data_IF_139438825791
#
_entry.id   IF_139438825791
#
_cell.length_a   1.000
_cell.length_b   1.000
_cell.length_c   1.000
_cell.angle_alpha   90.00
_cell.angle_beta   90.00
_cell.angle_gamma   90.00
#
_symmetry.space_group_name_H-M   'P 1'
#
loop_
_entity.id
_entity.type
_entity.pdbx_description
1 polymer ?
#
# COMPACT_ATOMS: atom_id res chain seq x y z
N UNK A 1 -84.14 -41.98 -72.99
CA UNK A 1 -82.92 -41.61 -72.26
C UNK A 1 -82.97 -42.20 -71.16
N UNK A 2 -82.55 -42.62 -70.28
CA UNK A 2 -82.65 -42.59 -68.58
C UNK A 2 -80.78 -42.29 -67.77
N UNK A 3 -81.60 -41.20 -67.66
CA UNK A 3 -80.47 -40.63 -66.20
C UNK A 3 -80.11 -42.03 -65.17
N UNK A 4 -79.08 -41.69 -65.39
CA UNK A 4 -77.68 -42.29 -64.44
C UNK A 4 -76.97 -41.53 -63.46
N UNK A 5 -77.77 -40.83 -62.16
CA UNK A 5 -77.71 -40.73 -61.17
C UNK A 5 -76.54 -41.45 -60.32
N UNK A 6 -75.16 -41.11 -60.33
CA UNK A 6 -74.41 -41.49 -59.75
C UNK A 6 -74.35 -41.38 -57.89
N UNK A 7 -75.16 -42.47 -57.44
CA UNK A 7 -75.18 -41.87 -56.10
C UNK A 7 -73.86 -42.00 -55.33
N UNK A 8 -73.05 -41.01 -54.90
CA UNK A 8 -72.20 -40.83 -53.64
C UNK A 8 -72.41 -41.35 -52.51
N UNK A 9 -72.59 -42.75 -52.22
CA UNK A 9 -72.70 -42.77 -50.94
C UNK A 9 -71.51 -42.45 -50.12
N UNK A 10 -71.73 -41.39 -49.18
CA UNK A 10 -70.89 -40.66 -48.52
C UNK A 10 -70.56 -41.68 -47.14
N UNK A 11 -69.42 -42.28 -47.24
CA UNK A 11 -68.69 -43.03 -46.24
C UNK A 11 -69.22 -42.20 -44.94
N UNK A 12 -69.91 -42.04 -43.81
CA UNK A 12 -70.33 -41.68 -42.66
C UNK A 12 -69.73 -42.38 -41.84
N UNK A 13 -68.81 -42.10 -41.20
CA UNK A 13 -68.22 -42.70 -40.21
C UNK A 13 -69.26 -42.81 -38.64
N UNK A 14 -69.62 -43.87 -38.94
CA UNK A 14 -70.57 -44.29 -38.00
C UNK A 14 -69.89 -44.20 -36.28
N UNK A 15 -69.92 -42.97 -35.72
CA UNK A 15 -69.96 -43.24 -34.34
C UNK A 15 -70.04 -44.04 -33.33
N UNK A 16 -71.27 -44.48 -33.01
CA UNK A 16 -72.00 -45.71 -32.42
C UNK A 16 -70.96 -47.24 -33.20
N UNK A 17 -70.63 -47.22 -34.69
CA UNK A 17 -70.22 -48.66 -34.81
C UNK A 17 -68.39 -48.66 -34.07
N UNK A 18 -67.99 -47.47 -34.10
CA UNK A 18 -66.76 -47.40 -33.36
C UNK A 18 -66.64 -47.66 -32.17
N UNK A 19 -67.22 -46.84 -31.69
CA UNK A 19 -67.78 -47.02 -29.97
C UNK A 19 -67.58 -48.46 -29.89
N UNK A 20 -69.01 -49.33 -30.65
CA UNK A 20 -69.31 -50.82 -30.25
C UNK A 20 -67.89 -51.24 -30.42
N UNK A 21 -67.27 -51.33 -31.53
CA UNK A 21 -65.63 -51.93 -31.75
C UNK A 21 -64.48 -52.08 -30.73
N UNK A 22 -64.73 -50.80 -29.86
CA UNK A 22 -63.78 -50.37 -28.80
C UNK A 22 -64.08 -51.34 -27.88
N UNK A 23 -65.54 -51.23 -27.04
CA UNK A 23 -66.22 -52.17 -26.40
C UNK A 23 -65.87 -54.08 -25.85
N UNK A 24 -65.93 -53.84 -27.62
CA UNK A 24 -66.04 -55.42 -28.13
C UNK A 24 -64.57 -56.32 -27.73
N UNK A 25 -63.34 -54.66 -27.71
CA UNK A 25 -61.92 -55.23 -27.62
C UNK A 25 -61.39 -54.65 -26.52
N UNK A 26 -62.16 -54.11 -25.42
CA UNK A 26 -62.08 -54.26 -23.89
C UNK A 26 -60.53 -54.54 -23.52
N UNK A 27 -61.05 -55.76 -23.21
CA UNK A 27 -59.43 -56.37 -22.84
C UNK A 27 -58.34 -56.23 -23.79
N UNK A 28 -58.31 -56.20 -24.78
CA UNK A 28 -56.90 -56.19 -25.89
C UNK A 28 -56.23 -54.68 -25.65
N UNK A 29 -57.59 -53.64 -25.75
CA UNK A 29 -57.19 -52.39 -25.02
C UNK A 29 -56.37 -52.00 -23.43
N UNK A 30 -57.25 -53.02 -22.89
CA UNK A 30 -56.58 -52.50 -21.52
C UNK A 30 -55.03 -53.88 -21.09
N UNK A 31 -55.11 -54.86 -21.68
CA UNK A 31 -54.05 -55.53 -22.08
C UNK A 31 -52.83 -54.80 -22.55
N UNK A 32 -52.54 -54.34 -23.63
CA UNK A 32 -51.83 -53.65 -24.33
C UNK A 32 -51.35 -52.26 -23.82
N UNK A 33 -52.14 -51.19 -22.70
CA UNK A 33 -52.29 -50.47 -22.04
C UNK A 33 -51.56 -50.44 -21.11
N UNK A 34 -51.62 -51.67 -20.48
CA UNK A 34 -51.45 -52.51 -18.67
C UNK A 34 -49.61 -52.60 -19.04
N UNK A 35 -49.45 -53.23 -20.25
CA UNK A 35 -48.00 -53.88 -20.88
C UNK A 35 -47.41 -53.22 -20.83
N UNK A 36 -47.53 -51.61 -21.72
CA UNK A 36 -46.84 -50.85 -21.77
C UNK A 36 -46.56 -49.83 -20.93
N UNK A 37 -47.79 -49.25 -19.84
CA UNK A 37 -47.66 -48.91 -18.42
C UNK A 37 -46.58 -49.61 -17.05
N UNK A 38 -46.45 -51.32 -17.37
CA UNK A 38 -45.92 -52.19 -16.67
C UNK A 38 -44.41 -51.88 -16.94
N UNK A 39 -43.95 -51.64 -18.71
CA UNK A 39 -42.90 -51.29 -18.86
C UNK A 39 -42.69 -50.24 -18.39
N UNK A 40 -43.04 -49.04 -18.64
CA UNK A 40 -42.89 -47.74 -18.02
C UNK A 40 -42.56 -47.54 -16.35
N UNK A 41 -43.12 -48.66 -15.53
CA UNK A 41 -42.98 -48.17 -14.82
C UNK A 41 -41.49 -48.74 -14.25
N UNK A 42 -41.22 -50.31 -14.88
CA UNK A 42 -40.09 -50.52 -14.63
C UNK A 42 -38.96 -49.93 -15.11
N UNK A 43 -38.93 -49.06 -16.46
CA UNK A 43 -38.13 -48.03 -16.87
C UNK A 43 -37.64 -46.72 -15.73
N UNK A 44 -39.03 -46.43 -15.10
CA UNK A 44 -38.88 -45.58 -13.77
C UNK A 44 -38.14 -45.88 -12.78
N UNK A 45 -38.16 -47.89 -12.60
CA UNK A 45 -37.41 -47.74 -11.29
C UNK A 45 -35.92 -48.10 -11.68
N UNK A 46 -35.58 -48.38 -12.94
CA UNK A 46 -34.48 -48.70 -13.60
C UNK A 46 -33.50 -47.54 -13.24
N UNK A 47 -34.45 -46.66 -13.91
CA UNK A 47 -33.00 -45.32 -14.24
C UNK A 47 -32.49 -44.55 -12.48
N UNK A 48 -31.20 -44.60 -12.60
CA UNK A 48 -30.67 -43.98 -11.23
C UNK A 48 -31.33 -42.80 -11.29
N UNK A 49 -31.59 -41.86 -9.98
CA UNK A 49 -32.41 -40.99 -9.25
C UNK A 49 -31.01 -40.12 -9.54
N UNK A 50 -31.61 -38.70 -9.72
CA UNK A 50 -30.66 -37.55 -9.55
C UNK A 50 -30.89 -36.67 -8.41
N UNK A 51 -30.27 -36.47 -8.10
CA UNK A 51 -30.51 -35.21 -6.68
C UNK A 51 -30.20 -34.01 -7.03
N UNK A 52 -30.57 -32.63 -6.36
CA UNK A 52 -29.89 -31.38 -6.71
C UNK A 52 -29.31 -30.78 -5.27
N UNK A 53 -28.70 -30.66 -4.97
CA UNK A 53 -28.21 -30.06 -3.90
C UNK A 53 -28.09 -28.33 -3.69
N UNK A 54 -28.75 -27.95 -3.17
CA UNK A 54 -27.83 -26.05 -2.65
C UNK A 54 -27.30 -25.39 -1.83
N UNK A 55 -26.53 -24.50 -1.68
CA UNK A 55 -25.89 -23.71 -0.92
C UNK A 55 -25.94 -22.25 -1.22
N UNK A 56 -26.26 -21.54 -0.35
CA UNK A 56 -26.48 -20.15 -0.38
C UNK A 56 -25.59 -19.21 0.78
N UNK A 57 -25.01 -18.08 -0.18
CA UNK A 57 -24.41 -17.24 0.62
C UNK A 57 -24.23 -15.76 0.59
N UNK A 58 -23.80 -15.07 1.44
CA UNK A 58 -23.98 -13.11 1.27
C UNK A 58 -22.88 -13.02 1.14
N UNK A 59 -22.85 -11.61 1.23
CA UNK A 59 -21.40 -10.91 1.61
C UNK A 59 -20.97 -10.94 3.23
N UNK A 60 -19.49 -11.05 3.13
CA UNK A 60 -18.93 -11.00 4.40
C UNK A 60 -19.67 -9.84 5.54
N UNK A 61 -19.81 -10.37 6.51
CA UNK A 61 -19.96 -9.58 7.85
C UNK A 61 -18.76 -8.07 7.77
N UNK A 62 -19.44 -7.03 8.21
CA UNK A 62 -18.57 -5.70 8.47
C UNK A 62 -17.51 -5.73 9.22
N UNK A 63 -17.56 -6.60 10.36
CA UNK A 63 -16.34 -7.25 11.10
C UNK A 63 -14.98 -7.82 10.45
N UNK A 64 -15.47 -8.70 9.64
CA UNK A 64 -14.40 -9.26 8.60
C UNK A 64 -13.62 -8.32 7.45
N UNK A 65 -14.76 -7.32 7.26
CA UNK A 65 -14.23 -6.54 6.05
C UNK A 65 -13.34 -4.99 7.23
N UNK A 66 -13.68 -4.86 8.15
CA UNK A 66 -12.43 -4.32 8.98
C UNK A 66 -11.56 -4.80 9.85
N UNK A 67 -11.20 -6.40 9.71
CA UNK A 67 -9.82 -6.62 10.30
C UNK A 67 -9.29 -6.93 9.32
N UNK A 68 -9.54 -7.51 8.17
CA UNK A 68 -9.00 -7.36 6.50
C UNK A 68 -8.13 -6.03 6.17
N UNK A 69 -9.21 -4.78 6.52
CA UNK A 69 -8.40 -3.11 6.41
C UNK A 69 -7.86 -2.66 7.68
N UNK A 70 -8.03 -3.61 8.87
CA UNK A 70 -6.70 -3.02 9.94
C UNK A 70 -5.46 -2.16 9.71
N UNK A 71 -4.92 -2.54 8.81
CA UNK A 71 -3.62 -2.14 7.99
C UNK A 71 -4.53 -1.57 7.35
N UNK A 72 -3.84 -0.11 7.35
CA UNK A 72 -4.22 1.24 6.28
C UNK A 72 -3.65 1.15 4.83
N UNK A 73 -2.49 0.21 4.60
CA UNK A 73 -2.12 -0.41 3.36
C UNK A 73 -3.41 -1.12 2.71
N UNK A 74 -4.45 -1.81 3.18
CA UNK A 74 -5.52 -2.18 2.43
C UNK A 74 -6.68 -1.79 2.52
N UNK A 75 -7.36 -1.80 1.47
CA UNK A 75 -9.03 -1.10 0.99
C UNK A 75 -9.67 -2.05 0.31
N UNK A 76 -10.01 -3.01 0.92
CA UNK A 76 -10.96 -4.38 0.36
C UNK A 76 -12.30 -3.45 1.06
N UNK A 77 -13.15 -4.12 -0.07
CA UNK A 77 -14.82 -3.84 0.33
C UNK A 77 -15.30 -5.04 0.63
N UNK A 78 -16.83 -5.65 1.16
CA UNK A 78 -17.00 -6.40 1.37
C UNK A 78 -17.79 -6.90 -0.46
N UNK A 79 -17.70 -6.00 -1.26
CA UNK A 79 -18.40 -6.42 -2.72
C UNK A 79 -16.80 -7.34 -3.46
N UNK A 80 -15.53 -6.48 -3.31
CA UNK A 80 -13.96 -6.81 -3.53
C UNK A 80 -13.77 -8.26 -3.21
N UNK A 81 -14.20 -8.54 -1.69
CA UNK A 81 -13.89 -9.62 -1.33
C UNK A 81 -14.75 -11.24 -1.66
N UNK A 82 -15.87 -10.38 -1.85
CA UNK A 82 -16.83 -11.30 -1.98
C UNK A 82 -16.36 -11.83 -3.35
N UNK A 83 -16.01 -11.16 -4.41
CA UNK A 83 -16.12 -11.38 -5.88
C UNK A 83 -14.77 -12.38 -6.31
N UNK A 84 -13.66 -12.04 -5.24
CA UNK A 84 -12.82 -12.88 -4.86
C UNK A 84 -12.95 -14.06 -4.26
N UNK A 85 -13.98 -14.53 -3.38
CA UNK A 85 -14.54 -15.76 -3.68
C UNK A 85 -15.55 -16.52 -4.24
N UNK A 86 -16.15 -15.55 -4.85
CA UNK A 86 -17.13 -15.93 -5.96
C UNK A 86 -16.13 -16.81 -7.02
N UNK A 87 -15.16 -16.03 -7.75
CA UNK A 87 -14.05 -16.22 -8.32
C UNK A 87 -13.38 -17.65 -7.97
N UNK A 88 -13.32 -17.77 -6.79
CA UNK A 88 -12.44 -19.18 -6.56
C UNK A 88 -13.55 -20.39 -6.62
N UNK A 89 -14.83 -20.38 -5.94
CA UNK A 89 -15.73 -21.50 -6.03
C UNK A 89 -16.34 -21.54 -7.68
N UNK A 90 -15.92 -20.47 -8.61
CA UNK A 90 -16.14 -20.42 -10.26
C UNK A 90 -15.10 -21.24 -10.73
N UNK A 91 -13.93 -21.31 -10.56
CA UNK A 91 -12.79 -21.97 -10.93
C UNK A 91 -12.96 -23.03 -11.08
N UNK A 92 -12.71 -23.90 -12.11
CA UNK A 92 -12.88 -25.18 -13.06
C UNK A 92 -11.70 -25.85 -11.85
N UNK A 93 -10.40 -25.09 -12.41
CA UNK A 93 -8.98 -26.06 -11.57
C UNK A 93 -9.10 -25.77 -9.93
N UNK A 94 -9.98 -24.96 -9.09
CA UNK A 94 -10.18 -24.56 -7.62
C UNK A 94 -10.81 -25.76 -7.33
N UNK A 95 -12.18 -26.22 -8.25
CA UNK A 95 -12.84 -27.20 -8.16
C UNK A 95 -12.30 -28.76 -8.15
N UNK A 96 -12.11 -28.37 -9.23
CA UNK A 96 -11.09 -30.18 -9.54
C UNK A 96 -10.16 -30.32 -8.10
N UNK A 97 -9.36 -29.19 -7.91
CA UNK A 97 -8.33 -29.13 -6.53
C UNK A 97 -9.44 -30.00 -5.33
N UNK A 98 -10.36 -29.05 -5.33
CA UNK A 98 -11.10 -29.60 -3.81
C UNK A 98 -11.82 -31.04 -4.48
N UNK A 99 -11.97 -31.12 -5.87
CA UNK A 99 -12.49 -33.08 -5.67
C UNK A 99 -11.45 -33.96 -5.72
N UNK A 100 -10.23 -33.45 -5.81
CA UNK A 100 -9.05 -34.44 -5.96
C UNK A 100 -8.85 -34.78 -4.23
N UNK A 101 -8.65 -33.70 -3.62
CA UNK A 101 -8.29 -33.40 -2.16
C UNK A 101 -9.01 -34.42 -1.05
N UNK A 102 -10.36 -33.83 -1.52
CA UNK A 102 -11.33 -34.47 -0.49
C UNK A 102 -11.87 -36.08 -0.75
N UNK A 103 -10.92 -36.39 -2.07
CA UNK A 103 -11.34 -37.59 -2.23
C UNK A 103 -12.70 -38.52 -3.23
N UNK A 104 -12.91 -36.81 -3.92
CA UNK A 104 -14.58 -37.75 -4.24
C UNK A 104 -14.80 -38.39 -5.57
N UNK A 105 -13.46 -38.46 -6.33
CA UNK A 105 -13.33 -39.62 -7.00
C UNK A 105 -13.92 -40.97 -6.53
N UNK A 106 -13.39 -41.21 -5.31
CA UNK A 106 -13.63 -42.61 -5.12
C UNK A 106 -15.25 -42.45 -4.31
N UNK A 107 -15.76 -41.43 -3.48
CA UNK A 107 -17.04 -40.98 -2.92
C UNK A 107 -18.05 -41.15 -4.15
N UNK A 108 -17.89 -40.20 -5.52
CA UNK A 108 -18.37 -40.74 -6.47
C UNK A 108 -18.45 -41.86 -7.26
N UNK A 109 -17.91 -42.59 -7.33
CA UNK A 109 -17.70 -43.97 -8.02
C UNK A 109 -17.23 -44.96 -7.10
N UNK A 110 -18.41 -45.44 -6.22
CA UNK A 110 -18.76 -46.33 -4.95
C UNK A 110 -18.35 -47.95 -5.49
N UNK A 111 -18.79 -47.87 -7.01
CA UNK A 111 -18.46 -49.12 -7.58
C UNK A 111 -17.40 -49.50 -7.90
N UNK A 112 -16.61 -48.96 -8.08
CA UNK A 112 -15.24 -48.48 -8.32
C UNK A 112 -15.23 -48.92 -10.25
N UNK A 113 -16.13 -48.62 -10.85
CA UNK A 113 -16.31 -48.71 -12.49
C UNK A 113 -14.57 -48.35 -12.82
N UNK A 114 -14.68 -48.69 -13.82
CA UNK A 114 -13.49 -48.29 -14.93
C UNK A 114 -13.52 -47.24 -15.42
N UNK A 115 -12.65 -45.73 -14.81
CA UNK A 115 -13.11 -44.39 -15.58
C UNK A 115 -11.84 -44.99 -16.58
N UNK A 116 -11.90 -44.42 -17.32
CA UNK A 116 -11.23 -43.88 -19.25
C UNK A 116 -10.05 -42.97 -18.71
N UNK A 117 -10.70 -41.83 -18.42
CA UNK A 117 -10.26 -40.23 -18.03
C UNK A 117 -10.71 -39.81 -17.46
N UNK A 118 -10.03 -39.62 -15.77
CA UNK A 118 -10.33 -38.90 -14.66
C UNK A 118 -10.84 -36.80 -14.66
N UNK A 119 -10.54 -37.01 -15.94
CA UNK A 119 -10.73 -35.16 -16.28
C UNK A 119 -11.89 -35.85 -16.96
N UNK A 120 -12.56 -35.92 -17.49
CA UNK A 120 -14.00 -35.82 -18.64
C UNK A 120 -14.58 -36.42 -17.02
N UNK A 121 -14.23 -37.38 -16.30
CA UNK A 121 -15.21 -37.53 -15.19
C UNK A 121 -15.75 -36.09 -14.34
N UNK A 122 -14.67 -35.89 -14.38
CA UNK A 122 -14.23 -34.11 -13.21
C UNK A 122 -15.60 -33.57 -13.94
N UNK A 123 -15.27 -33.31 -15.22
CA UNK A 123 -16.04 -32.32 -16.21
C UNK A 123 -17.71 -32.73 -15.99
N UNK A 124 -17.66 -33.86 -16.23
CA UNK A 124 -19.31 -34.82 -15.91
C UNK A 124 -19.70 -34.37 -14.56
N UNK A 125 -19.08 -34.47 -13.47
CA UNK A 125 -19.63 -34.74 -12.64
C UNK A 125 -20.04 -33.13 -11.92
N UNK A 126 -19.02 -31.76 -12.66
CA UNK A 126 -19.57 -30.62 -12.73
C UNK A 126 -20.32 -29.78 -13.46
N UNK A 127 -20.75 -30.69 -14.52
CA UNK A 127 -21.66 -30.09 -15.61
C UNK A 127 -22.73 -29.71 -14.99
N UNK A 128 -23.40 -30.02 -13.82
CA UNK A 128 -24.49 -29.50 -13.59
C UNK A 128 -24.21 -28.43 -12.69
N UNK A 129 -23.23 -28.00 -12.07
CA UNK A 129 -22.51 -26.81 -11.67
C UNK A 129 -23.54 -25.55 -11.82
N UNK A 130 -24.36 -24.94 -11.18
CA UNK A 130 -25.11 -23.60 -11.99
C UNK A 130 -24.66 -22.47 -10.73
N UNK A 131 -24.80 -21.35 -10.80
CA UNK A 131 -25.33 -20.49 -9.89
C UNK A 131 -26.56 -19.33 -10.51
N UNK A 132 -26.95 -19.20 -9.66
CA UNK A 132 -28.31 -18.03 -9.73
C UNK A 132 -28.18 -17.14 -8.84
N UNK A 133 -28.39 -15.74 -9.32
CA UNK A 133 -28.08 -14.70 -8.45
C UNK A 133 -29.66 -13.95 -8.60
N UNK A 134 -30.09 -14.57 -6.82
CA UNK A 134 -30.98 -14.02 -6.71
C UNK A 134 -30.96 -12.02 -5.95
N UNK A 135 -31.41 -11.11 -6.60
CA UNK A 135 -31.38 -9.99 -6.13
C UNK A 135 -32.39 -9.95 -4.95
N UNK A 136 -31.97 -10.16 -3.74
CA UNK A 136 -33.45 -10.05 -2.63
C UNK A 136 -33.81 -8.22 -2.84
N UNK A 137 -34.95 -8.08 -3.45
CA UNK A 137 -35.75 -6.67 -3.56
C UNK A 137 -36.19 -6.52 -1.96
N UNK A 138 -35.30 -6.12 -1.15
CA UNK A 138 -35.91 -5.27 0.01
C UNK A 138 -35.38 -3.80 0.34
N UNK A 139 -36.14 -3.14 0.33
CA UNK A 139 -35.41 -1.29 0.89
C UNK A 139 -34.48 -0.99 1.69
N UNK A 140 -33.65 -0.56 0.91
CA UNK A 140 -32.48 -0.17 1.48
C UNK A 140 -31.12 -0.52 1.54
N UNK A 141 -31.00 -1.85 1.75
CA UNK A 141 -29.53 -2.63 1.79
C UNK A 141 -29.46 -3.56 0.90
N UNK A 142 -29.16 -3.89 -0.18
CA UNK A 142 -29.05 -4.90 -0.86
C UNK A 142 -28.05 -5.98 -0.81
N UNK A 143 -28.16 -6.63 0.08
CA UNK A 143 -27.47 -8.32 0.33
C UNK A 143 -27.39 -8.97 -0.59
N UNK A 144 -26.29 -8.81 -1.21
CA UNK A 144 -26.74 -10.26 -2.68
C UNK A 144 -26.86 -11.55 -2.42
N UNK A 145 -27.69 -12.04 -2.33
CA UNK A 145 -27.72 -13.78 -2.17
C UNK A 145 -27.75 -14.37 -3.54
N UNK A 146 -26.59 -14.91 -3.40
CA UNK A 146 -26.14 -15.87 -4.58
C UNK A 146 -26.22 -17.61 -4.08
N UNK A 147 -27.04 -18.29 -5.00
CA UNK A 147 -27.76 -19.63 -4.96
C UNK A 147 -26.66 -20.26 -5.48
N UNK A 148 -25.99 -21.40 -5.20
CA UNK A 148 -25.05 -22.41 -6.29
C UNK A 148 -25.79 -23.80 -5.75
N UNK A 149 -25.64 -24.81 -7.23
CA UNK A 149 -26.69 -25.86 -7.34
C UNK A 149 -25.68 -26.64 -8.13
N UNK A 150 -25.76 -28.39 -7.39
CA UNK A 150 -24.95 -29.21 -8.26
C UNK A 150 -26.15 -30.07 -8.50
N UNK A 151 -26.16 -30.90 -9.67
CA UNK A 151 -27.01 -32.18 -9.41
C UNK A 151 -26.64 -33.59 -9.91
N UNK A 152 -26.48 -34.72 -8.96
CA UNK A 152 -25.77 -35.98 -9.24
C UNK A 152 -26.54 -37.04 -8.64
N UNK A 153 -25.85 -38.01 -8.92
CA UNK A 153 -26.74 -39.54 -8.48
C UNK A 153 -26.65 -39.99 -7.21
N UNK A 154 -25.93 -39.07 -6.06
CA UNK A 154 -25.56 -39.42 -4.62
C UNK A 154 -25.82 -37.54 -4.05
N UNK A 155 -26.95 -37.64 -2.88
CA UNK A 155 -26.87 -36.36 -2.40
C UNK A 155 -26.10 -36.10 -1.46
N UNK A 156 -25.54 -37.15 -0.50
CA UNK A 156 -24.42 -36.45 0.17
C UNK A 156 -23.14 -36.23 -0.61
N UNK A 157 -22.48 -36.71 -1.62
CA UNK A 157 -21.73 -36.52 -2.12
C UNK A 157 -21.67 -34.94 -2.78
N UNK A 158 -22.58 -34.77 -3.27
CA UNK A 158 -23.11 -33.53 -4.07
C UNK A 158 -23.12 -32.41 -3.00
N UNK A 159 -23.83 -32.67 -1.90
CA UNK A 159 -24.16 -31.40 -0.98
C UNK A 159 -22.69 -31.52 0.00
N UNK A 160 -22.26 -32.38 0.65
CA UNK A 160 -21.03 -32.26 1.09
C UNK A 160 -19.92 -32.09 0.26
N UNK A 161 -19.83 -31.54 -1.62
CA UNK A 161 -18.77 -31.17 -2.35
C UNK A 161 -19.14 -29.98 -2.17
N UNK A 162 -20.22 -29.54 -2.41
CA UNK A 162 -20.46 -27.95 -2.02
C UNK A 162 -20.42 -27.15 -0.99
N UNK A 163 -20.12 -28.35 0.07
CA UNK A 163 -19.94 -27.59 1.56
C UNK A 163 -18.24 -27.47 1.93
N UNK A 164 -17.87 -28.58 1.22
CA UNK A 164 -16.24 -28.32 1.19
C UNK A 164 -15.77 -27.36 0.14
N UNK A 165 -16.27 -27.04 -0.99
CA UNK A 165 -15.58 -25.88 -1.72
C UNK A 165 -16.02 -24.79 -1.41
N UNK A 166 -17.24 -24.66 -0.72
CA UNK A 166 -17.14 -23.40 -0.01
C UNK A 166 -16.52 -22.86 1.15
N UNK A 167 -16.15 -23.76 1.64
CA UNK A 167 -15.32 -23.65 3.53
C UNK A 167 -13.85 -23.59 2.32
N UNK A 168 -13.43 -24.67 1.58
CA UNK A 168 -11.80 -24.52 1.47
C UNK A 168 -11.83 -22.68 0.19
N UNK A 169 -12.96 -22.33 -0.31
CA UNK A 169 -12.50 -21.05 -1.09
C UNK A 169 -12.92 -20.10 -0.16
N UNK A 170 -13.45 -20.21 0.83
CA UNK A 170 -13.54 -19.12 2.01
C UNK A 170 -12.48 -18.93 2.77
N UNK A 171 -11.89 -19.98 3.29
CA UNK A 171 -10.15 -19.61 3.89
C UNK A 171 -9.24 -19.39 2.90
N UNK A 172 -9.03 -20.15 1.62
CA UNK A 172 -8.12 -19.34 0.68
C UNK A 172 -8.25 -18.22 0.14
N UNK A 173 -9.32 -17.83 0.20
CA UNK A 173 -9.49 -16.20 -0.34
C UNK A 173 -9.42 -15.18 1.33
N UNK A 174 -9.55 -15.54 2.39
CA UNK A 174 -8.95 -14.73 3.52
C UNK A 174 -7.34 -14.59 3.36
N UNK A 175 -6.70 -15.76 3.03
CA UNK A 175 -5.53 -16.27 3.37
C UNK A 175 -5.00 -15.26 2.19
N UNK A 176 -5.65 -15.96 1.08
CA UNK A 176 -4.54 -14.46 -0.23
C UNK A 176 -4.77 -13.33 0.15
N UNK A 177 -5.71 -12.96 0.79
CA UNK A 177 -5.86 -11.29 1.19
C UNK A 177 -5.10 -10.72 1.87
N UNK A 178 -4.61 -12.08 3.14
CA UNK A 178 -3.93 -11.41 4.15
C UNK A 178 -2.17 -11.71 3.67
N UNK A 179 -2.22 -12.37 2.58
CA UNK A 179 -0.92 -12.66 2.08
C UNK A 179 -0.53 -11.31 0.97
N UNK A 180 -1.52 -10.81 0.38
CA UNK A 180 -1.05 -9.47 -0.45
C UNK A 180 -1.20 -8.69 0.53
N UNK A 181 -1.96 -8.46 1.55
CA UNK A 181 -1.79 -7.61 2.34
C UNK A 181 -0.41 -7.63 3.96
N UNK A 182 0.08 -8.44 3.57
CA UNK A 182 1.66 -8.80 4.46
C UNK A 182 2.34 -8.57 3.25
N UNK A 183 2.03 -8.61 1.64
CA UNK A 183 3.78 -8.18 0.85
C UNK A 183 3.48 -6.40 0.74
N UNK A 184 2.20 -6.57 0.79
CA UNK A 184 2.34 -4.44 0.84
C UNK A 184 2.96 -4.35 2.59
N UNK A 185 2.88 -4.33 3.02
CA UNK A 185 3.59 -4.54 4.45
C UNK A 185 4.98 -4.31 3.95
N UNK A 186 5.80 -5.06 3.30
CA UNK A 186 6.91 -5.87 2.99
C UNK A 186 7.84 -4.92 2.32
N UNK A 187 7.04 -4.25 1.12
CA UNK A 187 7.19 -3.47 0.38
C UNK A 187 7.35 -1.62 0.76
N UNK A 188 6.09 -1.72 1.94
CA UNK A 188 6.51 -0.44 2.40
C UNK A 188 7.29 -0.18 3.43
N UNK A 189 8.50 -1.24 4.35
CA UNK A 189 8.92 -1.23 4.99
C UNK A 189 10.63 -0.79 4.51
N UNK A 190 10.27 -1.49 3.58
CA UNK A 190 11.44 -1.67 2.34
C UNK A 190 11.60 0.06 1.85
N UNK A 191 10.41 0.52 1.07
CA UNK A 191 10.29 2.14 0.92
C UNK A 191 11.18 2.87 2.03
N UNK A 192 10.58 2.55 3.08
CA UNK A 192 10.63 3.41 4.72
C UNK A 192 12.24 3.24 4.80
N UNK A 193 12.87 2.11 4.73
CA UNK A 193 14.08 1.95 4.35
C UNK A 193 15.09 3.09 3.21
N UNK A 194 14.47 2.86 2.50
CA UNK A 194 15.37 3.37 1.41
C UNK A 194 15.57 5.21 1.80
N UNK A 195 14.17 5.47 1.63
CA UNK A 195 13.67 6.77 2.57
C UNK A 195 15.17 7.57 3.29
N UNK A 196 14.66 6.46 4.68
CA UNK A 196 16.25 6.99 5.64
C UNK A 196 17.11 7.10 5.20
N UNK A 197 17.58 6.01 4.58
CA UNK A 197 19.21 5.98 3.94
C UNK A 197 18.89 7.57 2.87
N UNK A 198 18.29 7.63 2.49
CA UNK A 198 17.87 9.20 1.27
C UNK A 198 17.97 10.38 2.17
N UNK A 199 17.23 10.52 3.32
CA UNK A 199 17.38 11.39 4.06
C UNK A 199 19.04 11.94 4.74
N UNK A 200 19.41 10.48 5.48
CA UNK A 200 20.26 10.45 5.97
C UNK A 200 21.81 11.06 4.94
N UNK A 201 21.70 10.60 4.06
CA UNK A 201 22.39 10.90 2.82
C UNK A 201 22.84 12.37 2.57
N UNK A 202 21.36 12.54 2.78
CA UNK A 202 21.35 14.08 2.22
C UNK A 202 21.55 15.46 3.60
N UNK A 203 21.16 14.63 4.59
CA UNK A 203 21.46 15.51 6.11
C UNK A 203 23.02 15.42 6.08
N UNK A 204 24.04 14.30 6.07
CA UNK A 204 25.38 14.70 5.55
C UNK A 204 25.92 15.33 4.38
N UNK A 205 25.67 15.66 3.57
CA UNK A 205 26.04 16.32 2.62
C UNK A 205 25.45 17.65 3.16
N UNK A 206 24.12 18.29 3.42
CA UNK A 206 24.24 19.30 4.11
C UNK A 206 25.18 19.94 5.12
N UNK A 207 25.44 19.32 5.94
CA UNK A 207 26.23 19.75 6.77
C UNK A 207 27.73 19.48 6.48
N UNK A 208 27.94 18.88 6.15
CA UNK A 208 29.33 19.16 5.25
C UNK A 208 29.49 20.08 4.11
N UNK A 209 28.08 20.61 3.57
CA UNK A 209 28.11 22.22 2.92
C UNK A 209 28.06 23.52 3.66
N UNK A 210 27.69 23.25 5.06
CA UNK A 210 27.61 24.03 6.10
C UNK A 210 28.89 23.81 6.90
N UNK A 211 29.92 22.59 6.79
CA UNK A 211 31.11 23.19 7.55
C UNK A 211 32.08 23.83 6.26
N UNK A 212 31.92 23.40 5.28
CA UNK A 212 32.75 23.96 4.43
C UNK A 212 32.88 25.63 4.01
N UNK A 213 31.26 25.90 4.51
CA UNK A 213 31.01 27.76 4.31
C UNK A 213 31.56 27.85 5.21
N UNK A 214 31.14 27.45 6.61
CA UNK A 214 31.70 28.28 7.65
C UNK A 214 33.87 28.51 7.87
N UNK A 215 34.08 27.00 7.12
CA UNK A 215 35.65 27.49 7.00
C UNK A 215 35.68 28.11 6.19
N UNK A 216 34.98 28.47 5.14
CA UNK A 216 35.62 29.44 3.87
C UNK A 216 35.00 31.41 4.51
N UNK A 217 34.50 30.98 5.35
CA UNK A 217 33.74 32.12 5.88
C UNK A 217 34.62 32.36 6.65
N UNK A 218 35.43 31.80 7.85
CA UNK A 218 36.68 31.53 9.17
C UNK A 218 37.55 32.25 8.29
N UNK A 219 37.80 31.57 7.30
CA UNK A 219 39.24 31.74 6.89
C UNK A 219 39.58 32.78 6.37
N UNK A 220 38.24 34.07 5.71
CA UNK A 220 38.32 34.97 4.91
C UNK A 220 38.19 35.94 6.14
N UNK A 221 37.57 36.27 7.54
CA UNK A 221 37.41 36.62 8.53
C UNK A 221 39.26 36.78 9.29
N UNK A 222 39.71 35.37 9.49
CA UNK A 222 41.36 36.01 9.74
C UNK A 222 42.15 36.09 8.97
N UNK A 223 42.10 36.12 7.47
CA UNK A 223 42.70 36.47 6.31
C UNK A 223 42.04 38.30 6.80
N UNK A 224 41.59 39.00 6.36
CA UNK A 224 40.85 40.32 6.77
C UNK A 224 42.07 41.16 7.99
N UNK A 225 41.31 40.10 8.92
CA UNK A 225 42.12 40.65 10.51
C UNK A 225 43.88 40.45 10.50
N UNK A 226 44.19 39.34 10.09
CA UNK A 226 45.89 39.63 9.81
C UNK A 226 46.22 40.60 9.17
N UNK A 227 45.53 40.64 8.05
CA UNK A 227 45.67 42.24 7.07
C UNK A 227 45.91 43.44 7.68
N UNK A 228 44.88 43.42 8.49
CA UNK A 228 44.40 44.53 9.15
C UNK A 228 45.96 44.86 10.19
N UNK A 229 46.25 43.74 11.05
CA UNK A 229 47.05 43.84 12.12
C UNK A 229 48.19 44.22 11.20
N UNK A 230 48.66 43.72 9.83
CA UNK A 230 49.79 44.35 9.23
C UNK A 230 50.04 45.37 8.95
N UNK A 231 48.54 46.34 8.84
CA UNK A 231 48.51 47.71 8.26
C UNK A 231 48.81 48.57 9.20
N UNK A 232 48.19 47.99 10.58
CA UNK A 232 48.65 49.05 11.86
C UNK A 232 50.15 49.15 12.06
N UNK A 233 50.35 47.75 11.96
CA UNK A 233 52.16 47.76 12.55
C UNK A 233 52.97 48.64 11.48
N UNK A 234 52.56 48.48 10.36
CA UNK A 234 53.74 49.69 9.36
C UNK A 234 52.79 50.97 9.42
N UNK A 235 51.84 51.53 9.93
CA UNK A 235 51.54 52.61 10.25
C UNK A 235 51.73 53.25 11.08
N UNK A 236 51.85 52.15 12.39
CA UNK A 236 52.57 52.54 13.73
C UNK A 236 54.28 52.87 13.48
N UNK A 237 54.77 51.38 12.60
CA UNK A 237 56.12 51.95 12.38
C UNK A 237 56.53 53.43 11.89
N UNK A 238 55.81 53.44 10.73
CA UNK A 238 55.69 54.78 9.66
C UNK A 238 55.72 56.47 10.72
N UNK A 239 54.43 56.26 11.69
CA UNK A 239 54.54 57.48 12.92
C UNK A 239 55.64 57.59 13.57
N UNK A 240 56.44 56.31 14.38
CA UNK A 240 57.25 56.42 15.23
C UNK A 240 58.20 56.64 14.43
N UNK A 241 58.64 56.80 13.16
CA UNK A 241 59.54 56.85 12.51
C UNK A 241 59.85 57.89 12.14
N UNK A 242 58.46 58.99 12.00
CA UNK A 242 58.69 60.58 11.59
C UNK A 242 58.67 60.99 13.19
N UNK A 243 58.39 60.47 14.29
CA UNK A 243 58.27 61.32 15.34
C UNK A 243 59.99 60.86 15.94
N UNK A 244 60.45 60.00 15.49
CA UNK A 244 62.19 59.87 15.27
C UNK A 244 62.54 61.39 14.57
N UNK A 245 62.21 61.23 13.84
CA UNK A 245 62.67 62.01 12.74
C UNK A 245 62.49 63.72 13.37
N UNK A 246 61.67 63.81 13.91
CA UNK A 246 60.94 65.55 14.54
C UNK A 246 61.61 65.37 15.15
N UNK A 247 62.19 64.51 16.79
CA UNK A 247 62.67 65.05 17.52
C UNK A 247 63.87 64.95 17.40
N UNK A 248 64.73 64.32 16.14
CA UNK A 248 65.62 64.82 16.10
C UNK A 248 65.93 66.05 15.61
N UNK A 249 65.26 66.33 14.39
CA UNK A 249 65.30 67.55 14.49
C UNK A 249 65.26 69.10 15.25
N UNK A 250 64.19 68.27 16.19
CA UNK A 250 63.97 69.45 16.95
C UNK A 250 65.28 69.29 18.15
N UNK A 251 65.67 67.97 18.45
CA UNK A 251 67.04 68.07 19.15
C UNK A 251 68.23 68.86 18.98
N UNK A 252 68.65 68.81 17.32
CA UNK A 252 69.23 69.47 16.81
C UNK A 252 69.05 71.38 17.19
N UNK A 253 67.99 71.73 16.65
CA UNK A 253 67.44 73.28 17.01
C UNK A 253 68.02 73.65 18.04
N UNK A 254 67.33 72.17 19.38
CA UNK A 254 67.58 72.64 20.83
C UNK A 254 69.31 72.75 20.94
N UNK A 255 70.20 71.82 20.68
CA UNK A 255 71.59 72.15 20.75
C UNK A 255 72.38 73.82 19.57
N UNK A 256 71.50 73.69 18.67
CA UNK A 256 71.92 75.27 18.11
C UNK A 256 71.19 76.44 18.95
N UNK A 257 70.38 76.53 19.41
CA UNK A 257 70.46 77.43 20.74
C UNK A 257 70.71 77.39 21.99
N UNK A 258 71.70 75.93 22.00
CA UNK A 258 72.49 75.92 23.68
C UNK A 258 71.46 75.42 24.85
N UNK A 259 70.36 74.96 24.37
CA UNK A 259 69.49 74.33 25.08
C UNK A 259 69.92 72.89 25.49
N UNK A 260 70.51 72.63 26.63
CA UNK A 260 70.81 70.98 26.62
C UNK A 260 69.44 70.13 27.55
N UNK A 261 69.54 71.12 28.42
CA UNK A 261 68.44 70.41 29.80
C UNK A 261 67.02 71.29 30.01
N UNK A 262 65.98 70.53 30.17
CA UNK A 262 64.95 71.38 30.40
C UNK A 262 64.61 72.16 31.08
N UNK A 263 64.09 73.39 30.77
CA UNK A 263 64.04 74.58 31.71
C UNK A 263 62.74 75.17 32.02
N UNK A 264 62.02 73.89 31.85
CA UNK A 264 60.50 73.98 32.64
C UNK A 264 60.03 74.23 33.84
N UNK A 265 60.11 75.25 34.16
CA UNK A 265 59.08 75.40 35.82
C UNK A 265 57.98 75.94 35.95
N UNK A 266 57.52 74.27 36.39
CA UNK A 266 56.34 74.29 37.07
C UNK A 266 56.14 75.38 38.32
N UNK A 267 55.25 76.24 38.08
CA UNK A 267 54.76 77.67 38.64
C UNK A 267 54.45 77.13 39.93
N UNK A 268 54.82 76.29 40.77
CA UNK A 268 55.00 76.49 42.13
C UNK A 268 55.12 77.99 42.75
N UNK A 269 54.03 78.78 43.24
CA UNK A 269 54.07 79.61 43.90
C UNK A 269 54.84 80.04 45.21
N UNK A 270 56.15 80.66 45.30
CA UNK A 270 56.83 80.48 46.39
C UNK A 270 58.14 80.02 45.97
N UNK A 271 59.20 81.44 45.65
CA UNK A 271 60.32 81.32 46.33
C UNK A 271 61.07 82.77 45.43
N UNK A 272 61.23 83.73 46.16
CA UNK A 272 62.39 84.66 45.58
C UNK A 272 63.50 84.40 45.76
N UNK A 273 64.53 85.01 44.98
CA UNK A 273 66.35 84.74 44.78
C UNK A 273 66.58 83.67 44.29
N UNK A 274 67.13 83.77 42.96
CA UNK A 274 68.55 83.90 42.52
C UNK A 274 68.69 84.03 41.25
N UNK A 275 69.00 85.46 40.85
CA UNK A 275 69.70 85.98 39.54
C UNK A 275 70.52 84.37 38.90
N UNK A 276 70.03 83.90 37.96
CA UNK A 276 71.04 83.54 36.79
C UNK A 276 69.62 83.35 35.52
N UNK A 277 70.26 83.72 34.47
CA UNK A 277 69.33 84.47 33.11
C UNK A 277 68.87 82.71 32.38
N UNK A 278 68.01 82.41 32.76
CA UNK A 278 67.10 80.99 32.31
C UNK A 278 66.08 81.45 32.13
N UNK A 279 65.80 81.56 30.78
CA UNK A 279 64.19 81.71 30.30
C UNK A 279 63.58 80.88 30.92
N UNK A 280 62.95 81.11 31.73
CA UNK A 280 61.93 80.30 32.28
C UNK A 280 60.08 80.51 31.66
N UNK A 281 59.94 79.65 30.91
CA UNK A 281 58.54 79.75 30.00
C UNK A 281 57.18 79.33 31.05
N UNK A 282 56.89 80.38 31.68
CA UNK A 282 55.57 80.00 32.55
C UNK A 282 54.21 79.50 31.44
N UNK A 283 54.23 78.38 31.92
CA UNK A 283 52.63 77.69 30.53
C UNK A 283 51.71 77.70 32.14
N UNK A 284 50.49 78.94 31.56
CA UNK A 284 49.34 79.11 32.14
C UNK A 284 48.33 77.76 31.39
N UNK A 285 47.40 77.64 32.38
CA UNK A 285 46.39 76.74 32.16
C UNK A 285 45.78 77.55 30.57
N UNK A 286 45.85 76.98 29.26
CA UNK A 286 45.03 77.27 27.94
C UNK A 286 46.09 77.82 27.01
N UNK A 287 47.48 77.98 27.32
CA UNK A 287 48.93 77.98 26.52
C UNK A 287 49.00 76.79 25.93
N UNK A 288 49.28 77.15 24.54
CA UNK A 288 50.02 75.95 23.39
C UNK A 288 51.35 75.33 24.04
N UNK A 289 51.39 73.93 23.72
CA UNK A 289 52.09 73.45 24.51
C UNK A 289 53.46 73.69 23.72
N UNK A 290 54.55 74.23 24.28
CA UNK A 290 55.95 74.42 23.94
C UNK A 290 56.27 73.85 22.40
N UNK A 291 56.57 74.28 21.50
CA UNK A 291 57.91 73.85 20.58
C UNK A 291 58.78 72.42 21.44
N UNK A 292 59.20 71.68 20.76
CA UNK A 292 59.56 70.24 21.79
C UNK A 292 61.50 70.54 21.71
N UNK A 293 61.48 71.61 21.03
CA UNK A 293 63.35 71.92 21.02
C UNK A 293 63.18 72.59 22.61
N UNK A 294 62.22 72.91 23.18
CA UNK A 294 62.28 73.70 24.40
C UNK A 294 62.30 72.50 25.48
N UNK A 295 62.19 71.68 25.36
CA UNK A 295 62.66 70.37 26.57
C UNK A 295 64.17 70.47 26.44
N UNK A 296 65.11 70.63 25.84
CA UNK A 296 66.18 70.12 26.11
C UNK A 296 66.74 68.87 24.74
N UNK A 297 67.88 69.24 24.25
CA UNK A 297 68.57 68.35 23.55
C UNK A 297 68.78 66.78 24.17
N UNK A 298 69.27 67.05 25.41
CA UNK A 298 69.20 65.93 26.30
C UNK A 298 68.37 64.84 26.21
N UNK A 299 67.10 65.47 26.65
CA UNK A 299 65.55 64.80 27.15
C UNK A 299 65.11 64.61 25.82
N UNK A 300 64.89 65.01 24.15
CA UNK A 300 64.92 64.31 23.37
C UNK A 300 65.60 64.09 22.42
N UNK A 301 66.71 63.90 22.78
CA UNK A 301 67.78 62.76 22.31
C UNK A 301 67.57 60.93 23.17
N UNK A 302 67.28 60.84 24.31
CA UNK A 302 66.45 60.30 25.15
C UNK A 302 65.16 59.37 24.86
N UNK A 303 64.57 60.11 24.10
CA UNK A 303 63.07 59.94 23.73
C UNK A 303 62.85 59.45 22.30
N UNK A 304 64.18 60.17 21.37
CA UNK A 304 64.56 59.23 20.37
C UNK A 304 65.43 57.83 20.32
N UNK A 305 65.97 57.97 21.56
CA UNK A 305 66.81 56.38 21.65
C UNK A 305 65.76 55.29 22.16
N UNK A 306 64.81 55.80 23.06
CA UNK A 306 63.46 54.75 23.66
C UNK A 306 63.12 54.62 22.26
N UNK A 307 62.22 55.66 21.53
CA UNK A 307 61.82 54.81 20.37
C UNK A 307 62.76 54.10 19.29
N UNK A 308 63.79 54.50 19.49
CA UNK A 308 65.05 53.52 18.18
C UNK A 308 64.97 51.77 18.36
N UNK A 309 65.21 51.74 20.53
CA UNK A 309 64.83 50.68 20.61
C UNK A 309 63.65 50.07 20.93
N UNK A 310 62.30 50.13 20.27
CA UNK A 310 61.33 49.40 20.33
C UNK A 310 61.39 48.67 19.07
N UNK A 311 61.41 47.27 19.20
CA UNK A 311 61.22 46.22 18.99
C UNK A 311 60.17 45.71 17.96
N UNK A 312 58.88 45.72 18.81
CA UNK A 312 57.55 45.96 19.00
C UNK A 312 56.80 46.66 19.26
N UNK A 313 55.60 46.89 18.30
CA UNK A 313 55.07 48.27 18.39
C UNK A 313 53.70 47.65 19.01
N UNK A 314 53.09 46.16 18.86
CA UNK A 314 51.59 45.50 19.34
C UNK A 314 51.73 45.76 20.85
N UNK A 315 52.09 46.13 21.83
CA UNK A 315 51.20 45.66 23.06
C UNK A 315 51.10 47.39 23.35
N UNK A 316 51.46 48.88 22.23
CA UNK A 316 50.97 50.16 21.89
C UNK A 316 49.54 50.49 21.45
N UNK A 317 49.33 49.44 20.90
CA UNK A 317 48.07 49.69 19.30
C UNK A 317 47.28 48.28 20.26
N UNK A 318 45.92 48.71 21.21
CA UNK A 318 44.98 48.01 21.90
C UNK A 318 44.26 47.38 20.37
N UNK A 319 44.15 48.09 19.26
CA UNK A 319 43.02 47.07 18.31
C UNK A 319 43.91 45.82 17.69
N UNK A 320 45.38 45.72 17.48
CA UNK A 320 46.05 44.89 17.74
C UNK A 320 45.58 43.46 18.70
N UNK A 321 45.64 43.68 19.71
CA UNK A 321 44.99 42.76 20.88
C UNK A 321 43.77 42.29 20.56
N UNK A 322 42.78 43.40 20.38
CA UNK A 322 41.33 42.80 19.39
C UNK A 322 40.97 42.21 18.64
N UNK A 323 41.93 42.28 17.55
CA UNK A 323 41.90 41.68 16.39
C UNK A 323 42.76 40.08 16.54
N UNK A 324 43.65 40.09 17.26
CA UNK A 324 44.25 38.97 17.63
C UNK A 324 43.25 37.94 18.65
N UNK A 325 42.52 38.42 19.47
CA UNK A 325 41.61 37.75 20.20
C UNK A 325 40.03 37.37 19.27
N UNK A 326 39.66 38.03 18.33
CA UNK A 326 39.13 37.67 17.26
C UNK A 326 39.36 36.69 16.27
N UNK A 327 40.53 36.78 16.43
CA UNK A 327 41.52 35.53 15.11
C UNK A 327 41.26 34.08 16.23
N UNK A 328 41.99 33.89 17.52
CA UNK A 328 41.45 33.13 18.53
C UNK A 328 40.42 32.54 18.76
N UNK A 329 39.22 33.28 18.97
CA UNK A 329 37.24 32.96 18.60
C UNK A 329 37.11 32.47 17.34
N UNK A 330 37.48 33.03 16.37
CA UNK A 330 37.18 32.49 15.20
C UNK A 330 37.56 30.88 14.97
N UNK A 331 39.15 30.60 15.69
CA UNK A 331 39.80 29.14 15.92
C UNK A 331 39.08 28.13 16.43
N UNK A 332 38.26 29.08 17.56
CA UNK A 332 37.78 27.91 18.33
C UNK A 332 36.12 27.73 18.28
N UNK A 333 35.70 28.25 16.82
CA UNK A 333 34.58 28.09 16.79
C UNK A 333 33.79 26.58 16.90
N UNK A 334 32.81 26.70 17.82
CA UNK A 334 32.21 26.06 18.87
C UNK A 334 31.46 25.19 18.03
N UNK A 335 30.40 25.76 16.82
CA UNK A 335 29.56 25.09 16.23
C UNK A 335 30.22 24.66 14.99
N UNK A 336 31.54 24.73 14.42
CA UNK A 336 32.26 24.63 13.50
C UNK A 336 32.96 23.01 14.56
N UNK A 337 33.28 22.96 15.23
CA UNK A 337 33.67 21.76 16.54
C UNK A 337 32.31 21.14 16.60
N UNK A 338 31.41 21.41 16.83
CA UNK A 338 30.33 20.17 17.05
C UNK A 338 29.62 19.60 15.99
N UNK A 339 29.66 20.63 14.57
CA UNK A 339 29.40 19.83 13.41
C UNK A 339 30.37 19.12 12.83
N UNK A 340 31.72 19.07 13.03
CA UNK A 340 32.74 18.16 12.30
C UNK A 340 32.49 16.92 13.29
N UNK A 341 32.47 17.05 14.87
CA UNK A 341 32.52 15.68 15.37
C UNK A 341 30.96 15.16 15.40
N UNK A 342 30.19 15.46 14.82
CA UNK A 342 29.06 15.11 14.73
C UNK A 342 28.88 13.35 14.26
N UNK A 343 28.65 12.63 15.05
CA UNK A 343 28.49 11.11 14.54
C UNK A 343 27.30 11.14 13.68
N UNK A 344 26.22 11.20 14.21
CA UNK A 344 24.92 11.11 13.43
C UNK A 344 24.15 12.29 13.26
N UNK A 345 23.62 12.20 12.24
CA UNK A 345 22.85 13.00 11.58
C UNK A 345 20.77 12.90 12.36
N UNK A 346 20.74 11.74 12.39
CA UNK A 346 19.66 10.67 12.47
C UNK A 346 18.46 11.50 13.42
N UNK A 347 19.47 11.68 14.65
CA UNK A 347 18.42 12.80 15.88
C UNK A 347 18.02 14.57 15.04
N UNK A 348 17.88 14.38 14.08
CA UNK A 348 18.32 15.77 13.73
C UNK A 348 17.21 16.01 12.38
N UNK A 349 16.74 14.86 12.31
CA UNK A 349 15.72 14.43 11.37
C UNK A 349 14.26 14.08 11.70
N UNK A 350 13.32 15.11 11.74
CA UNK A 350 12.36 14.73 12.37
C UNK A 350 11.29 13.48 11.44
N UNK A 351 11.31 13.50 10.27
CA UNK A 351 11.35 12.90 9.16
C UNK A 351 11.43 11.47 9.42
N UNK A 352 13.12 10.89 10.48
CA UNK A 352 13.33 9.93 10.41
C UNK A 352 12.51 9.24 11.90
N UNK A 353 12.54 9.99 12.54
CA UNK A 353 11.79 9.76 13.83
C UNK A 353 9.96 9.02 13.39
N UNK A 354 9.91 9.70 12.23
CA UNK A 354 8.43 9.64 11.91
C UNK A 354 8.05 8.19 11.18
N UNK A 355 8.92 7.74 10.14
CA UNK A 355 9.36 6.84 9.30
C UNK A 355 9.34 5.51 10.23
N UNK A 356 10.60 5.88 11.53
CA UNK A 356 10.68 5.22 12.46
C UNK A 356 9.20 4.72 13.30
N UNK A 357 8.46 5.22 13.68
CA UNK A 357 7.05 5.06 13.90
C UNK A 357 6.08 3.98 13.29
N UNK A 358 6.57 4.71 11.91
CA UNK A 358 5.08 4.05 10.97
C UNK A 358 5.80 2.53 10.65
N UNK A 359 7.42 2.40 10.85
CA UNK A 359 8.08 0.76 10.63
C UNK A 359 7.03 0.37 12.24
N UNK A 360 7.33 0.61 13.10
CA UNK A 360 7.22 -0.26 14.06
C UNK A 360 5.43 -0.07 14.33
N UNK A 361 4.91 0.31 13.72
CA UNK A 361 3.40 1.01 13.43
C UNK A 361 3.09 -0.84 12.52
N UNK A 362 3.87 -1.26 11.69
CA UNK A 362 3.47 -1.53 10.51
C UNK A 362 4.10 -3.07 10.90
N UNK A 363 4.99 -2.98 11.69
CA UNK A 363 5.76 -4.57 12.19
C UNK A 363 4.69 -4.97 13.76
N UNK A 364 4.30 -4.44 14.08
CA UNK A 364 3.25 -4.86 14.94
C UNK A 364 1.44 -5.26 14.62
N UNK A 365 1.71 -5.22 13.72
CA UNK A 365 0.18 -5.95 12.70
C UNK A 365 0.47 -7.34 12.81
N UNK A 366 -0.45 -8.15 13.75
CA UNK A 366 -0.65 -9.32 13.49
C UNK A 366 -1.86 -9.62 12.73
N UNK A 367 -1.60 -10.07 11.33
CA UNK A 367 -2.71 -10.49 10.67
C UNK A 367 -2.87 -12.33 10.60
N UNK A 368 -4.19 -12.08 11.40
CA UNK A 368 -4.71 -13.22 11.57
C UNK A 368 -6.20 -14.11 11.15
N UNK A 369 -6.28 -15.15 10.77
CA UNK A 369 -7.39 -15.73 9.90
C UNK A 369 -8.56 -15.88 10.81
N UNK A 370 -8.17 -15.54 12.11
CA UNK A 370 -9.17 -16.12 13.14
C UNK A 370 -10.69 -15.64 13.22
N UNK A 371 -11.73 -16.15 12.64
CA UNK A 371 -13.01 -14.94 12.58
C UNK A 371 -13.05 -14.05 11.32
N UNK A 372 -11.89 -14.33 10.47
CA UNK A 372 -12.36 -13.81 9.31
C UNK A 372 -13.11 -14.94 8.11
N UNK A 373 -14.12 -14.06 6.99
CA UNK A 373 -14.70 -14.60 6.28
C UNK A 373 -15.00 -14.00 5.36
N UNK A 374 -14.68 -14.63 4.19
CA UNK A 374 -15.13 -13.87 2.61
C UNK A 374 -16.13 -13.99 2.64
N UNK A 375 -17.35 -14.60 2.67
CA UNK A 375 -18.49 -15.14 2.70
C UNK A 375 -19.37 -15.15 4.28
N UNK A 376 -20.38 -14.98 3.89
CA UNK A 376 -21.34 -15.62 5.13
C UNK A 376 -22.62 -16.69 4.47
N UNK A 377 -22.18 -17.97 5.22
CA UNK A 377 -23.12 -18.57 5.24
C UNK A 377 -24.72 -18.27 5.24
N UNK A 378 -25.66 -18.16 4.01
CA UNK A 378 -26.97 -17.97 4.51
C UNK A 378 -27.47 -19.69 4.33
N UNK A 379 -27.20 -20.42 3.67
CA UNK A 379 -27.77 -21.79 3.85
C UNK A 379 -26.72 -22.96 3.60
N UNK A 380 -26.64 -23.82 4.35
CA UNK A 380 -25.69 -24.90 4.08
C UNK A 380 -25.91 -26.09 3.08
N UNK A 381 -25.63 -26.58 2.09
CA UNK A 381 -25.93 -27.75 1.87
C UNK A 381 -26.32 -28.95 2.37
N UNK A 382 -27.57 -29.16 2.38
CA UNK A 382 -28.10 -30.26 2.75
C UNK A 382 -28.25 -31.71 1.87
N UNK A 383 -28.33 -32.82 2.13
CA UNK A 383 -28.72 -34.17 1.24
C UNK A 383 -29.95 -34.01 0.94
N UNK A 384 -30.78 -33.74 -0.35
CA UNK A 384 -32.10 -34.16 -0.57
C UNK A 384 -32.57 -34.91 -0.30
N UNK A 385 -33.69 -35.03 -0.02
CA UNK A 385 -34.76 -36.38 0.79
C UNK A 385 -35.69 -36.87 -0.80
N UNK A 386 -35.37 -36.36 -1.79
CA UNK A 386 -35.97 -37.24 -2.98
C UNK A 386 -35.52 -36.36 -4.29
N UNK A 387 -35.63 -37.22 -5.51
CA UNK A 387 -34.55 -36.87 -6.21
C UNK A 387 -35.48 -36.34 -7.50
N UNK A 388 -34.87 -35.11 -8.14
CA UNK A 388 -35.59 -34.53 -8.96
C UNK A 388 -35.89 -34.90 -10.93
N UNK A 389 -35.36 -35.92 -10.66
CA UNK A 389 -35.69 -36.74 -12.18
C UNK A 389 -35.24 -38.34 -11.64
N UNK A 390 -35.90 -39.35 -12.33
CA UNK A 390 -36.79 -38.83 -12.97
C UNK A 390 -38.01 -38.59 -12.92
N UNK A 391 -39.09 -37.94 -13.02
CA UNK A 391 -40.36 -38.05 -12.92
C UNK A 391 -41.40 -39.21 -13.00
N UNK A 392 -41.21 -40.07 -12.03
CA UNK A 392 -42.06 -41.74 -11.86
C UNK A 392 -43.52 -40.77 -12.61
N UNK A 393 -44.17 -40.20 -11.07
CA UNK A 393 -45.47 -39.92 -11.52
C UNK A 393 -45.75 -39.62 -12.98
N UNK A 394 -44.91 -38.72 -13.87
CA UNK A 394 -45.01 -38.07 -14.81
C UNK A 394 -44.97 -39.60 -15.70
N UNK A 395 -43.77 -40.22 -15.83
CA UNK A 395 -43.29 -41.38 -16.46
C UNK A 395 -44.90 -41.93 -17.29
N UNK A 396 -45.57 -42.57 -15.76
CA UNK A 396 -46.52 -43.53 -15.28
C UNK A 396 -47.44 -42.59 -16.54
N UNK A 397 -47.56 -41.77 -16.18
CA UNK A 397 -49.18 -41.01 -16.71
C UNK A 397 -49.14 -40.84 -18.25
N UNK A 398 -47.87 -40.55 -18.51
CA UNK A 398 -47.15 -40.35 -19.79
C UNK A 398 -47.68 -41.46 -20.94
N UNK A 399 -47.13 -42.52 -20.52
CA UNK A 399 -46.92 -44.51 -20.81
C UNK A 399 -48.39 -44.66 -20.55
N UNK A 400 -49.35 -44.35 -19.93
CA UNK A 400 -50.82 -44.66 -19.73
C UNK A 400 -51.60 -44.02 -21.24
N UNK A 401 -51.60 -42.76 -20.91
CA UNK A 401 -52.13 -42.08 -22.35
C UNK A 401 -51.66 -42.63 -23.64
N UNK A 402 -50.26 -42.89 -23.58
CA UNK A 402 -49.69 -43.44 -24.96
C UNK A 402 -50.40 -44.81 -24.94
N UNK A 403 -50.24 -45.14 -24.15
CA UNK A 403 -50.62 -47.01 -24.23
C UNK A 403 -52.31 -46.90 -25.04
N UNK A 404 -52.88 -46.32 -24.23
CA UNK A 404 -53.97 -46.37 -24.16
C UNK A 404 -54.58 -45.85 -25.71
N UNK A 405 -53.94 -44.66 -26.24
CA UNK A 405 -53.99 -44.11 -27.94
C UNK A 405 -53.74 -45.32 -28.98
N UNK A 406 -52.20 -45.66 -28.49
CA UNK A 406 -51.88 -46.99 -29.30
C UNK A 406 -52.74 -47.93 -29.40
N UNK A 407 -53.49 -48.55 -28.48
CA UNK A 407 -54.26 -49.92 -27.91
C UNK A 407 -55.39 -49.74 -28.90
N UNK A 408 -55.61 -48.13 -28.53
CA UNK A 408 -56.74 -47.85 -29.51
C UNK A 408 -57.25 -47.80 -31.56
N UNK A 409 -55.82 -47.27 -31.39
CA UNK A 409 -55.03 -47.43 -32.57
C UNK A 409 -54.90 -48.77 -33.17
N UNK A 410 -54.88 -49.65 -32.57
CA UNK A 410 -54.42 -50.90 -32.76
C UNK A 410 -55.24 -51.29 -33.22
N UNK A 411 -56.55 -51.53 -32.21
CA UNK A 411 -57.90 -51.67 -32.61
C UNK A 411 -58.41 -51.73 -33.02
N UNK A 412 -58.34 -49.87 -34.12
CA UNK A 412 -59.33 -49.79 -35.52
C UNK A 412 -58.07 -50.51 -36.73
N UNK A 413 -57.10 -50.32 -36.34
CA UNK A 413 -56.63 -51.36 -38.01
C UNK A 413 -56.51 -52.59 -37.97
N UNK A 414 -56.54 -53.16 -36.62
CA UNK A 414 -57.47 -55.19 -36.91
C UNK A 414 -58.67 -55.15 -37.15
N UNK A 415 -59.73 -53.70 -36.75
CA UNK A 415 -60.94 -54.07 -37.12
C UNK A 415 -60.73 -53.80 -38.48
N UNK A 416 -59.99 -52.75 -39.51
CA UNK A 416 -60.53 -52.41 -40.74
C UNK A 416 -60.14 -53.85 -41.62
N UNK A 417 -58.91 -54.46 -41.21
CA UNK A 417 -58.28 -55.64 -42.09
C UNK A 417 -59.29 -56.62 -42.04
N UNK A 418 -60.25 -56.97 -40.76
CA UNK A 418 -60.75 -57.86 -40.50
C UNK A 418 -61.78 -57.62 -41.24
N UNK A 419 -62.61 -56.31 -41.42
CA UNK A 419 -63.45 -55.99 -42.46
C UNK A 419 -63.49 -56.38 -43.83
N UNK A 420 -62.33 -56.21 -44.08
CA UNK A 420 -61.76 -56.39 -45.93
C UNK A 420 -61.66 -58.11 -45.98
N UNK A 421 -61.65 -59.27 -45.11
CA UNK A 421 -61.49 -60.44 -45.31
C UNK A 421 -62.93 -60.92 -45.27
N UNK A 422 -63.99 -60.30 -45.08
CA UNK A 422 -65.47 -60.49 -44.75
C UNK A 422 -65.81 -60.17 -45.84
N UNK A 423 -65.03 -59.45 -46.78
CA UNK A 423 -65.77 -58.70 -48.45
C UNK A 423 -65.47 -59.70 -49.29
N UNK A 424 -64.28 -60.63 -48.88
CA UNK A 424 -63.79 -61.49 -50.27
C UNK A 424 -64.22 -63.34 -49.80
N UNK A 425 -65.54 -63.29 -49.20
CA UNK A 425 -66.56 -64.82 -49.12
C UNK A 425 -67.52 -64.40 -49.40
N UNK A 426 -68.14 -63.56 -50.27
CA UNK A 426 -69.69 -63.22 -50.54
C UNK A 426 -69.45 -63.16 -52.43
#
# INVERSE_FOLDING_TARGET
MPNNELQYQEDEIDLKQLLGTLLDRKWFIVRITGFITILAIVYALLVPPTYKANISFLSPSASSVIELNKVELSSETSETIYHSFLNKVLSSQFQRKIFDENGYLAKSNPNNEPIENIEDYFFKFIETFNIADHQIQKNVNYEKLINISLEGNDALVISSFLNDLAKAADSYTVRELLSITQHRIDIRLEEIEKEKIFLLSKAKQDRLSQIARIEELNNQKIQESKNKIERLRIKARDDRLNKIQKLSDEAEIANSLGIKENNFTANTANTANTANTALSLTINEGQKIPEWYLYGEDALLEEVNILQNIINDDPYIPEIVTLQNTIREIQSDQELIKLKNRESDAPFIDEINKLDIESAKLKSYALDETGVHAMRVNQRAFPPEDPIKPNKKLIVVFAFILGLMLSIFLVFILSAFRSKDNKLLV
#
